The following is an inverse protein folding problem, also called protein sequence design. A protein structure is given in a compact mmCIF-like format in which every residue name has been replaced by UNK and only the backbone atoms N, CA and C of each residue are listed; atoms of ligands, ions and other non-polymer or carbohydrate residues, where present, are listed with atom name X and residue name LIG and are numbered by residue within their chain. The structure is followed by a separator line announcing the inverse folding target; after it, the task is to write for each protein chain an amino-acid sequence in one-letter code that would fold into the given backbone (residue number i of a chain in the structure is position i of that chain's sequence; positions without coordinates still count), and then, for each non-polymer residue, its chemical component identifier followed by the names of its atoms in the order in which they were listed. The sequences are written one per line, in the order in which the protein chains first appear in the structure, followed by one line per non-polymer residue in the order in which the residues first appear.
data_IF_598499463888
#
_entry.id   IF_598499463888
#
_cell.length_a   1.000
_cell.length_b   1.000
_cell.length_c   1.000
_cell.angle_alpha   90.00
_cell.angle_beta   90.00
_cell.angle_gamma   90.00
#
_symmetry.space_group_name_H-M   'P 1'
#
loop_
_entity.id
_entity.type
_entity.pdbx_description
1 polymer ?
#
# COMPACT_ATOMS: atom_id res chain seq x y z
N UNK A 1 -15.45 -9.39 6.19
CA UNK A 1 -14.88 -9.00 4.90
C UNK A 1 -15.33 -10.30 3.97
N UNK A 2 -16.24 -10.51 2.83
CA UNK A 2 -16.21 -11.33 1.55
C UNK A 2 -15.12 -11.70 1.11
N UNK A 3 -13.82 -12.58 1.21
CA UNK A 3 -12.80 -12.53 0.31
C UNK A 3 -13.06 -12.73 -1.02
N UNK A 4 -14.38 -13.08 -1.37
CA UNK A 4 -14.38 -13.85 -2.98
C UNK A 4 -14.92 -12.50 -3.69
N UNK A 5 -15.87 -11.80 -3.39
CA UNK A 5 -16.52 -10.61 -3.57
C UNK A 5 -15.14 -9.54 -3.77
N UNK A 6 -14.31 -9.23 -3.01
CA UNK A 6 -13.58 -8.29 -3.12
C UNK A 6 -12.64 -9.06 -4.35
N UNK A 7 -11.51 -9.98 -4.14
CA UNK A 7 -10.84 -10.61 -5.33
C UNK A 7 -11.88 -10.27 -6.37
N UNK A 8 -13.53 -10.71 -7.04
CA UNK A 8 -13.91 -10.58 -8.87
C UNK A 8 -13.58 -8.91 -8.99
N UNK A 9 -14.27 -8.47 -7.45
CA UNK A 9 -14.75 -6.72 -7.89
C UNK A 9 -13.59 -5.53 -7.44
N UNK A 10 -12.33 -6.11 -7.42
CA UNK A 10 -11.25 -5.16 -6.65
C UNK A 10 -10.25 -5.67 -7.43
N UNK A 11 -9.42 -6.55 -7.23
CA UNK A 11 -7.98 -7.53 -7.84
C UNK A 11 -8.31 -8.28 -9.39
N UNK A 12 -9.17 -8.63 -9.36
CA UNK A 12 -9.68 -8.76 -10.99
C UNK A 12 -9.62 -7.83 -12.05
N UNK A 13 -10.06 -7.00 -11.66
CA UNK A 13 -10.15 -5.55 -13.08
C UNK A 13 -8.48 -5.10 -12.83
N UNK A 14 -7.95 -4.64 -12.13
CA UNK A 14 -6.57 -3.84 -11.47
C UNK A 14 -6.18 -4.82 -12.18
N UNK A 15 -5.87 -6.54 -12.15
CA UNK A 15 -5.04 -7.23 -12.60
C UNK A 15 -5.21 -7.79 -14.10
N UNK A 16 -6.17 -7.12 -14.60
CA UNK A 16 -6.95 -7.25 -15.91
C UNK A 16 -6.28 -6.50 -16.36
N UNK A 17 -6.56 -4.98 -15.94
CA UNK A 17 -6.21 -3.86 -16.59
C UNK A 17 -4.92 -3.32 -17.07
N UNK A 18 -3.76 -4.65 -15.83
CA UNK A 18 -2.59 -4.17 -16.15
C UNK A 18 -1.90 -5.07 -17.28
N UNK A 19 -2.48 -6.59 -17.48
CA UNK A 19 -2.41 -7.58 -18.12
C UNK A 19 -2.41 -6.89 -19.41
N UNK A 20 -3.85 -6.19 -19.75
CA UNK A 20 -4.02 -5.62 -21.29
C UNK A 20 -3.34 -4.16 -21.54
N UNK A 21 -2.69 -3.79 -20.50
CA UNK A 21 -1.96 -2.01 -20.87
C UNK A 21 -0.17 -2.64 -21.72
N UNK A 22 0.03 -3.70 -21.69
CA UNK A 22 1.34 -4.21 -21.75
C UNK A 22 2.36 -5.47 -21.69
N UNK A 23 1.77 -6.11 -20.09
CA UNK A 23 1.57 -6.58 -19.49
C UNK A 23 2.20 -6.21 -18.11
N UNK A 24 2.22 -7.51 -16.96
CA UNK A 24 2.59 -7.41 -15.58
C UNK A 24 4.06 -6.90 -15.34
N UNK A 25 5.31 -7.67 -16.43
CA UNK A 25 6.53 -6.82 -15.99
C UNK A 25 6.82 -5.65 -16.14
N UNK A 26 6.06 -4.92 -16.85
CA UNK A 26 6.23 -3.14 -16.62
C UNK A 26 6.25 -2.55 -15.46
N UNK A 27 4.97 -3.26 -14.29
CA UNK A 27 4.44 -2.56 -13.24
C UNK A 27 5.37 -3.39 -12.18
N UNK A 28 6.38 -3.77 -12.56
CA UNK A 28 7.70 -4.62 -11.31
C UNK A 28 8.98 -3.80 -11.28
N UNK A 29 8.59 -2.89 -10.70
CA UNK A 29 9.99 -2.09 -9.99
C UNK A 29 10.56 -2.18 -8.94
N UNK A 30 11.23 -2.93 -8.56
CA UNK A 30 12.13 -2.95 -7.11
C UNK A 30 12.80 -1.33 -6.80
N UNK A 31 13.35 -0.72 -7.16
CA UNK A 31 13.60 0.47 -6.66
C UNK A 31 12.37 1.32 -6.18
N UNK A 32 11.04 1.64 -6.80
CA UNK A 32 9.37 1.10 -6.46
C UNK A 32 9.31 1.03 -5.34
N UNK A 33 9.36 -0.38 -5.30
CA UNK A 33 9.10 -1.39 -3.97
C UNK A 33 10.17 -1.02 -2.80
N UNK A 34 10.84 -0.87 -3.00
CA UNK A 34 11.80 -0.15 -1.99
C UNK A 34 11.62 0.99 -1.15
N UNK A 35 11.46 2.10 -2.19
CA UNK A 35 10.64 3.22 -1.47
C UNK A 35 9.80 3.02 -1.21
N UNK A 36 8.62 2.76 -1.65
CA UNK A 36 7.14 3.00 -0.81
C UNK A 36 7.12 1.17 0.27
N UNK A 37 7.66 0.63 0.94
CA UNK A 37 7.22 -0.60 0.83
C UNK A 37 8.02 -0.55 2.22
N UNK A 38 9.23 0.00 2.29
CA UNK A 38 10.34 -0.62 3.31
C UNK A 38 9.78 0.63 4.22
N UNK A 39 10.15 1.74 4.13
CA UNK A 39 9.99 3.36 4.89
C UNK A 39 8.79 2.70 5.56
N UNK A 40 7.54 2.57 4.68
CA UNK A 40 6.25 2.21 5.29
C UNK A 40 6.16 1.07 6.54
N UNK A 41 7.17 0.33 6.54
CA UNK A 41 6.57 -1.18 7.08
C UNK A 41 7.46 -0.57 8.40
N UNK A 42 8.45 0.53 8.27
CA UNK A 42 9.61 0.90 9.27
C UNK A 42 8.67 1.69 10.41
N UNK A 43 7.97 2.40 9.82
CA UNK A 43 7.28 3.91 10.55
C UNK A 43 6.14 2.43 10.86
N UNK A 44 5.34 1.52 11.13
CA UNK A 44 4.86 0.63 11.40
C UNK A 44 5.27 -0.13 12.60
N UNK A 45 6.38 -0.56 12.45
CA UNK A 45 7.23 -0.94 13.07
C UNK A 45 7.77 -0.19 14.27
N UNK A 46 8.10 0.99 14.24
CA UNK A 46 8.12 2.38 15.39
C UNK A 46 6.98 2.56 15.87
N UNK A 47 5.96 2.68 15.47
CA UNK A 47 4.75 3.31 15.52
C UNK A 47 3.80 2.56 16.41
N UNK A 48 3.74 0.84 16.20
CA UNK A 48 3.27 -0.36 16.79
C UNK A 48 3.87 -0.80 17.91
N UNK A 49 5.45 -0.87 18.28
CA UNK A 49 6.06 -1.76 18.95
C UNK A 49 5.02 -2.12 20.12
N UNK A 50 5.54 -3.59 19.77
CA UNK A 50 4.61 -4.72 20.89
C UNK A 50 3.67 -5.30 20.14
N UNK A 51 3.08 -4.52 19.42
CA UNK A 51 1.70 -4.65 19.12
C UNK A 51 1.94 -5.32 17.36
N UNK A 52 2.80 -4.47 17.04
CA UNK A 52 2.77 -4.73 14.67
C UNK A 52 2.20 -6.53 14.56
N UNK A 53 2.90 -7.47 15.17
CA UNK A 53 2.26 -8.69 14.99
C UNK A 53 1.02 -8.94 15.44
N UNK A 54 0.74 -8.91 16.57
CA UNK A 54 -0.95 -8.62 17.01
C UNK A 54 -1.81 -8.17 16.23
N UNK A 55 -1.37 -6.97 15.98
CA UNK A 55 -2.30 -6.35 15.02
C UNK A 55 -2.61 -6.76 13.25
N UNK A 56 -1.84 -7.33 13.12
CA UNK A 56 -1.49 -8.54 11.82
C UNK A 56 -2.49 -9.24 12.47
N UNK A 57 -1.73 -10.04 12.81
CA UNK A 57 -2.99 -11.46 13.03
C UNK A 57 -4.38 -11.36 13.77
N UNK A 58 -4.84 -10.23 14.14
CA UNK A 58 -5.81 -9.69 14.69
C UNK A 58 -7.04 -9.46 13.55
N UNK A 59 -7.04 -9.57 12.19
CA UNK A 59 -7.77 -9.95 11.06
C UNK A 59 -8.26 -10.68 11.10
N UNK A 60 -7.38 -12.69 11.78
CA UNK A 60 -7.62 -13.99 11.19
C UNK A 60 -8.22 -14.39 13.01
N UNK A 61 -8.34 -13.63 13.71
CA UNK A 61 -8.50 -14.31 15.66
C UNK A 61 -10.16 -13.96 15.47
N UNK A 62 -10.48 -15.08 15.87
CA UNK A 62 -11.90 -14.33 16.32
C UNK A 62 -12.40 -13.95 17.86
N UNK A 63 -11.28 -14.19 18.81
CA UNK A 63 -11.69 -13.81 19.97
C UNK A 63 -9.80 -13.01 20.30
N UNK A 64 -10.56 -11.43 19.73
CA UNK A 64 -9.30 -10.76 20.28
C UNK A 64 -9.68 -9.54 21.01
N UNK A 65 -8.84 -9.27 22.17
CA UNK A 65 -9.33 -8.43 23.07
C UNK A 65 -9.50 -6.92 22.49
N UNK A 66 -10.53 -6.50 23.10
CA UNK A 66 -11.10 -5.26 22.62
C UNK A 66 -9.33 -3.64 22.15
N UNK A 67 -8.53 -3.79 23.16
CA UNK A 67 -7.45 -3.24 23.35
C UNK A 67 -6.71 -3.79 21.80
N UNK A 68 -6.30 -4.77 21.50
CA UNK A 68 -5.43 -5.13 20.09
C UNK A 68 -6.13 -5.32 18.92
N UNK A 69 -8.21 -5.31 18.95
CA UNK A 69 -8.67 -5.05 18.18
C UNK A 69 -8.80 -3.62 17.55
N UNK A 70 -8.68 -2.31 19.01
CA UNK A 70 -8.42 -1.05 18.20
C UNK A 70 -6.84 -0.76 17.72
N UNK A 71 -6.29 -1.50 18.42
CA UNK A 71 -4.68 -1.33 17.87
C UNK A 71 -4.64 -1.87 16.50
N UNK A 72 -5.05 -2.66 16.02
CA UNK A 72 -5.40 -3.24 14.84
C UNK A 72 -6.14 -2.21 13.73
N UNK A 73 -7.13 -1.60 14.15
CA UNK A 73 -7.92 -0.96 13.54
C UNK A 73 -6.73 0.08 13.20
N UNK A 74 -6.70 0.79 14.63
CA UNK A 74 -5.61 1.89 14.27
C UNK A 74 -3.80 1.30 13.29
N UNK A 75 -3.44 0.41 13.34
CA UNK A 75 -2.21 -0.04 12.53
C UNK A 75 -2.90 0.07 10.80
N UNK A 76 -3.71 -0.93 10.61
CA UNK A 76 -4.24 -0.89 9.12
C UNK A 76 -4.94 0.64 8.60
N UNK A 77 -5.16 1.59 9.45
CA UNK A 77 -5.42 2.40 9.17
C UNK A 77 -4.24 3.44 8.79
N UNK A 78 -3.16 3.46 9.84
CA UNK A 78 -2.01 3.92 9.76
C UNK A 78 -0.85 3.05 8.46
N UNK A 79 -1.46 2.32 8.09
CA UNK A 79 -0.42 1.33 6.73
C UNK A 79 -1.15 1.93 5.92
N UNK A 80 -2.25 2.50 5.48
CA UNK A 80 -2.74 2.95 4.42
C UNK A 80 -1.96 4.04 4.63
N UNK A 81 -2.11 4.99 5.29
CA UNK A 81 -1.37 6.30 5.41
C UNK A 81 -0.17 6.46 5.10
N UNK A 82 0.57 5.63 5.50
CA UNK A 82 2.36 5.42 5.70
C UNK A 82 2.45 4.83 4.00
N UNK A 83 1.71 4.42 3.30
CA UNK A 83 2.01 3.71 1.92
C UNK A 83 1.62 4.80 1.07
N UNK A 84 0.45 5.90 1.11
CA UNK A 84 -0.17 6.58 0.44
C UNK A 84 1.26 8.19 0.08
N UNK A 85 1.97 7.52 1.93
CA UNK A 85 2.72 8.99 1.60
C UNK A 85 3.99 8.65 1.40
N UNK A 86 4.52 7.50 1.40
CA UNK A 86 5.70 6.92 1.18
C UNK A 86 6.29 6.96 -0.66
N UNK A 87 4.88 6.56 -0.88
CA UNK A 87 4.76 6.78 -2.45
C UNK A 87 4.69 7.76 -2.93
N UNK A 88 4.31 8.93 -2.66
CA UNK A 88 4.35 10.60 -2.82
C UNK A 88 5.48 11.62 -2.92
N UNK A 89 6.12 10.77 -1.57
CA UNK A 89 7.48 10.83 -0.81
C UNK A 89 8.38 10.08 -2.42
N UNK A 90 8.18 9.04 -2.61
CA UNK A 90 9.04 8.37 -3.92
C UNK A 90 9.28 8.46 -4.96
N UNK A 91 7.55 9.28 -5.12
CA UNK A 91 7.90 10.02 -6.65
C UNK A 91 8.63 11.10 -6.71
N UNK A 92 8.21 12.10 -5.63
CA UNK A 92 9.32 13.20 -5.67
C UNK A 92 10.10 13.21 -5.41
N UNK A 93 10.94 12.02 -5.34
CA UNK A 93 12.46 11.43 -5.14
C UNK A 93 12.53 11.09 -7.04
N UNK A 94 11.70 10.04 -7.65
CA UNK A 94 11.60 10.14 -8.69
C UNK A 94 11.99 11.18 -9.99
N UNK A 95 11.33 12.59 -9.50
CA UNK A 95 10.89 13.98 -10.03
C UNK A 95 11.92 14.56 -10.30
N UNK A 96 13.04 14.56 -9.08
CA UNK A 96 14.35 15.18 -8.92
C UNK A 96 15.23 14.47 -9.44
N UNK A 97 15.21 13.16 -9.65
CA UNK A 97 15.98 12.19 -10.30
C UNK A 97 16.15 12.37 -11.73
N UNK A 98 14.90 12.70 -12.32
CA UNK A 98 14.70 13.16 -13.42
C UNK A 98 15.38 14.48 -13.96
N UNK A 99 14.84 15.33 -12.99
CA UNK A 99 15.07 17.01 -13.86
C UNK A 99 16.58 16.93 -13.03
N UNK A 100 17.21 16.32 -12.52
CA UNK A 100 18.63 16.55 -12.11
C UNK A 100 19.91 16.05 -13.05
N UNK A 101 18.98 15.00 -13.84
CA UNK A 101 19.59 14.06 -15.01
C UNK A 101 19.81 14.99 -16.55
N UNK A 102 19.65 15.73 -16.78
CA UNK A 102 20.10 16.76 -18.26
C UNK A 102 18.63 15.90 -19.66
N UNK A 103 17.64 15.57 -18.74
CA UNK A 103 16.67 14.96 -19.45
C UNK A 103 16.05 15.82 -20.64
N UNK A 104 15.88 17.03 -20.27
CA UNK A 104 15.56 18.29 -21.58
C UNK A 104 16.05 18.30 -22.43
N UNK A 105 17.55 17.77 -22.53
CA UNK A 105 18.35 17.77 -23.79
C UNK A 105 18.14 16.09 -24.24
N UNK A 106 17.99 15.33 -24.09
CA UNK A 106 17.47 13.91 -24.53
C UNK A 106 16.36 13.48 -23.79
N UNK A 107 15.22 13.73 -25.14
CA UNK A 107 13.82 12.85 -24.30
C UNK A 107 13.26 11.44 -24.46
N UNK A 108 14.25 10.90 -25.31
CA UNK A 108 14.19 9.09 -24.94
C UNK A 108 14.42 8.80 -23.48
N UNK A 109 15.63 9.31 -22.32
CA UNK A 109 15.34 9.13 -20.97
C UNK A 109 14.17 9.86 -20.24
N UNK A 110 13.74 10.56 -20.71
CA UNK A 110 12.12 11.20 -19.73
C UNK A 110 11.71 9.94 -19.57
N UNK A 111 11.06 9.19 -20.63
CA UNK A 111 9.83 7.71 -20.33
C UNK A 111 10.09 7.17 -19.28
N UNK A 112 11.41 6.48 -19.37
CA UNK A 112 11.82 5.65 -18.02
C UNK A 112 11.90 6.26 -16.62
N UNK A 113 12.07 6.91 -16.27
CA UNK A 113 12.35 7.66 -15.14
C UNK A 113 11.14 8.06 -14.39
N UNK A 114 10.01 8.59 -15.60
CA UNK A 114 8.36 9.32 -15.25
C UNK A 114 7.65 7.71 -14.78
N UNK A 115 7.75 6.51 -15.64
CA UNK A 115 7.55 5.10 -15.27
C UNK A 115 7.61 4.82 -13.73
N UNK A 116 8.99 5.15 -13.54
CA UNK A 116 9.23 4.03 -12.46
C UNK A 116 8.24 5.19 -11.21
N UNK A 117 8.73 6.56 -11.52
CA UNK A 117 8.24 7.96 -10.64
C UNK A 117 5.94 7.19 -10.36
N UNK A 118 6.17 7.07 -11.37
CA UNK A 118 4.44 5.99 -11.60
C UNK A 118 3.68 5.47 -10.89
N UNK A 119 4.88 4.19 -11.40
CA UNK A 119 4.22 3.17 -10.29
C UNK A 119 4.63 2.72 -8.91
N UNK A 120 5.83 3.65 -8.21
CA UNK A 120 5.58 4.05 -7.20
C UNK A 120 4.32 4.58 -6.46
N UNK A 121 3.85 5.35 -7.20
CA UNK A 121 2.28 6.10 -6.62
C UNK A 121 1.75 4.93 -6.52
N UNK A 122 1.53 3.87 -7.61
CA UNK A 122 0.51 2.68 -7.86
C UNK A 122 0.78 1.86 -6.75
N UNK A 123 1.90 1.34 -6.10
CA UNK A 123 1.94 0.66 -5.25
C UNK A 123 1.52 1.00 -4.09
N UNK A 124 1.70 2.65 -3.82
CA UNK A 124 0.75 3.27 -2.45
C UNK A 124 -0.76 2.78 -2.66
N UNK A 125 -0.83 2.86 -3.35
CA UNK A 125 -2.68 3.13 -3.85
C UNK A 125 -2.97 1.70 -3.75
N UNK A 126 -2.50 0.60 -4.36
CA UNK A 126 -2.52 -0.58 -4.24
C UNK A 126 -2.71 -1.18 -2.46
N UNK A 127 -1.47 -0.80 -2.57
CA UNK A 127 -1.35 -1.07 -0.79
C UNK A 127 -2.42 -0.28 0.37
N UNK A 128 -2.64 0.48 0.31
CA UNK A 128 -3.56 1.46 0.96
C UNK A 128 -4.51 1.48 1.01
N UNK A 129 -5.50 2.03 -0.71
CA UNK A 129 -6.91 1.09 -0.92
C UNK A 129 -7.79 0.39 -1.23
N UNK A 130 -6.43 -0.75 -1.68
CA UNK A 130 -6.94 -2.17 -1.99
C UNK A 130 -6.78 -2.99 -0.80
N UNK A 131 -5.45 -3.34 -0.37
CA UNK A 131 -5.47 -3.68 0.59
C UNK A 131 -5.90 -3.36 2.39
N UNK A 132 -5.37 -2.41 2.42
CA UNK A 132 -5.21 -1.60 4.00
C UNK A 132 -6.32 -1.24 4.26
N UNK A 133 -7.37 -0.62 3.93
CA UNK A 133 -8.41 0.31 4.06
C UNK A 133 -9.47 -0.79 4.18
N UNK A 134 -9.96 -1.77 3.59
CA UNK A 134 -11.31 -2.42 3.54
C UNK A 134 -10.64 -3.83 4.59
N UNK A 135 -9.39 -4.15 5.17
CA UNK A 135 -9.22 -4.91 6.28
C UNK A 135 -8.94 -3.21 7.65
N UNK A 136 -9.01 -2.55 7.93
CA UNK A 136 -9.31 -1.66 8.66
C UNK A 136 -10.77 -1.73 9.00
N UNK A 137 -11.58 -1.40 7.71
CA UNK A 137 -13.13 -1.16 7.85
C UNK A 137 -13.72 -2.57 8.02
N UNK A 138 -13.19 -3.85 8.19
CA UNK A 138 -13.78 -5.25 8.54
C UNK A 138 -13.54 -5.32 9.55
N UNK A 139 -12.49 -4.49 10.21
CA UNK A 139 -12.04 -4.69 11.87
C UNK A 139 -12.71 -4.29 12.70
N UNK A 140 -13.50 -2.31 12.31
CA UNK A 140 -13.93 -1.86 12.69
C UNK A 140 -15.92 -2.29 12.48
N UNK A 141 -16.22 -2.98 11.85
CA UNK A 141 -17.47 -3.91 12.36
C UNK A 141 -17.69 -4.97 12.78
N UNK A 142 -16.09 -6.18 13.55
CA UNK A 142 -15.80 -6.88 14.67
C UNK A 142 -16.25 -5.92 15.85
N UNK A 143 -15.47 -4.80 16.07
CA UNK A 143 -15.70 -3.78 17.12
C UNK A 143 -17.10 -3.93 17.62
N UNK A 144 -17.79 -3.01 16.78
CA UNK A 144 -19.11 -2.91 16.31
C UNK A 144 -20.14 -3.87 17.25
N UNK A 145 -19.42 -5.26 16.43
CA UNK A 145 -21.03 -6.46 17.04
C UNK A 145 -20.02 -6.48 18.59
N UNK A 146 -18.70 -6.50 18.56
CA UNK A 146 -18.02 -6.78 19.92
C UNK A 146 -18.82 -6.03 21.31
N UNK A 147 -19.22 -4.89 21.28
CA UNK A 147 -19.67 -3.96 22.09
C UNK A 147 -21.06 -5.10 22.74
N UNK A 148 -20.62 -5.12 24.26
CA UNK A 148 -21.55 -5.66 24.87
C UNK A 148 -22.99 -4.31 25.13
#
# INVERSE_FOLDING_TARGET
MNLIIWIALVVTPIVTGMFVSGGLGQFIDPPSAFITILPAIGALLVGFKGYFVSSITSVWKKDVDNLTLVKGIEFWKASKRYAIAFSFLGFMIGLIAMLGSGTLENLGKFGPYLAVASITVLYGFIWGYVVADPIACSLETKKEVIKP
#
